data_IF_313625715258
#
_entry.id   IF_313625715258
#
_cell.length_a   1.000
_cell.length_b   1.000
_cell.length_c   1.000
_cell.angle_alpha   90.00
_cell.angle_beta   90.00
_cell.angle_gamma   90.00
#
_symmetry.space_group_name_H-M   'P 1'
#
loop_
_entity.id
_entity.type
_entity.pdbx_description
1 polymer ?
#
# COMPACT_ATOMS: atom_id res chain seq x y z
N UNK A 1 -0.77 21.58 -8.59
CA UNK A 1 0.70 21.18 -9.41
C UNK A 1 0.62 20.27 -10.33
N UNK A 2 0.56 20.35 -11.86
CA UNK A 2 1.00 19.41 -12.61
C UNK A 2 2.30 19.09 -12.31
N UNK A 3 2.51 17.45 -12.39
CA UNK A 3 4.39 16.76 -11.63
C UNK A 3 4.96 17.64 -13.04
N UNK A 4 4.70 17.79 -14.23
CA UNK A 4 5.60 18.63 -14.75
C UNK A 4 6.45 19.71 -14.34
N UNK A 5 5.42 20.67 -12.85
CA UNK A 5 6.12 21.82 -12.70
C UNK A 5 6.86 21.23 -12.38
N UNK A 6 7.46 19.84 -11.48
CA UNK A 6 8.50 19.82 -10.50
C UNK A 6 10.01 20.05 -11.34
N UNK A 7 10.04 19.07 -12.72
CA UNK A 7 11.06 19.40 -13.79
C UNK A 7 11.81 20.89 -13.79
N UNK A 8 10.61 21.55 -14.20
CA UNK A 8 11.50 23.11 -14.68
C UNK A 8 11.27 23.80 -13.05
N UNK A 9 10.62 23.67 -11.99
CA UNK A 9 11.25 24.48 -10.67
C UNK A 9 12.33 23.83 -10.01
N UNK A 10 12.32 22.43 -10.82
CA UNK A 10 14.13 21.58 -10.28
C UNK A 10 15.34 22.39 -10.84
N UNK A 11 14.63 22.91 -12.55
CA UNK A 11 15.72 23.65 -13.12
C UNK A 11 16.41 25.29 -12.71
N UNK A 12 14.77 25.99 -12.42
CA UNK A 12 15.30 27.03 -11.48
C UNK A 12 15.55 27.31 -10.19
N UNK A 13 16.19 25.96 -9.79
CA UNK A 13 16.44 26.26 -8.27
C UNK A 13 18.33 25.32 -8.25
N UNK A 14 18.46 25.56 -9.58
CA UNK A 14 19.78 25.22 -9.49
C UNK A 14 20.98 25.94 -9.97
N UNK A 15 22.00 26.45 -9.54
CA UNK A 15 22.65 27.43 -9.52
C UNK A 15 23.17 27.57 -11.31
N UNK A 16 22.73 28.71 -11.94
CA UNK A 16 22.57 28.74 -13.56
C UNK A 16 24.37 28.50 -14.16
N UNK A 17 25.19 27.95 -13.39
CA UNK A 17 26.28 27.97 -14.07
C UNK A 17 27.55 26.47 -13.36
N UNK A 18 27.02 25.68 -12.77
CA UNK A 18 27.85 24.21 -12.87
C UNK A 18 26.98 22.86 -12.90
N UNK A 19 25.90 22.90 -12.71
CA UNK A 19 24.99 21.56 -12.27
C UNK A 19 24.55 21.02 -13.19
N UNK A 20 24.78 20.39 -14.19
CA UNK A 20 23.48 19.81 -15.12
C UNK A 20 22.56 18.65 -14.49
N UNK A 21 21.09 18.59 -14.67
CA UNK A 21 20.43 17.64 -14.06
C UNK A 21 20.89 15.84 -13.85
N UNK A 22 21.38 16.00 -15.69
CA UNK A 22 22.11 14.64 -15.99
C UNK A 22 23.02 13.73 -15.41
N UNK A 23 24.33 15.62 -15.21
CA UNK A 23 25.30 15.04 -14.22
C UNK A 23 25.28 14.76 -12.65
N UNK A 24 24.23 15.38 -12.25
CA UNK A 24 23.48 14.70 -10.85
C UNK A 24 23.03 13.38 -11.37
N UNK A 25 22.43 13.21 -11.92
CA UNK A 25 21.96 11.64 -11.78
C UNK A 25 22.80 10.81 -12.28
N UNK A 26 23.53 10.46 -13.35
CA UNK A 26 24.81 9.98 -13.28
C UNK A 26 25.52 9.90 -11.90
N UNK A 27 25.71 10.82 -11.17
CA UNK A 27 26.71 10.57 -9.77
C UNK A 27 25.67 9.65 -8.91
N UNK A 28 24.10 9.86 -8.78
CA UNK A 28 23.23 9.03 -7.92
C UNK A 28 23.06 7.85 -8.42
N UNK A 29 23.28 7.30 -10.19
CA UNK A 29 22.96 5.74 -10.62
C UNK A 29 24.65 5.20 -9.88
N UNK A 30 25.26 5.82 -9.68
CA UNK A 30 26.73 5.37 -9.29
C UNK A 30 26.89 4.95 -8.18
N UNK A 31 25.66 5.06 -7.17
CA UNK A 31 25.89 5.46 -5.93
C UNK A 31 26.88 6.50 -4.77
N UNK A 32 26.78 7.70 -5.90
CA UNK A 32 27.24 8.68 -5.48
C UNK A 32 26.08 9.78 -4.90
N UNK A 33 26.96 10.82 -4.00
CA UNK A 33 26.15 11.84 -3.53
C UNK A 33 26.18 12.97 -4.18
N UNK A 34 24.96 14.27 -4.44
CA UNK A 34 25.05 15.55 -4.90
C UNK A 34 24.75 16.04 -4.17
N UNK A 35 25.30 16.79 -3.26
CA UNK A 35 24.88 17.66 -2.23
C UNK A 35 25.48 19.15 -2.47
N UNK A 36 24.69 20.52 -2.53
CA UNK A 36 25.04 21.68 -2.84
C UNK A 36 23.86 22.77 -2.42
N UNK A 37 25.13 23.62 -2.07
CA UNK A 37 23.80 24.71 -1.56
C UNK A 37 23.61 25.70 -2.92
N UNK A 38 22.37 25.56 -3.36
CA UNK A 38 21.55 26.89 -4.14
C UNK A 38 22.01 28.12 -4.25
N UNK A 39 21.69 28.55 -2.82
CA UNK A 39 21.88 29.75 -2.79
C UNK A 39 20.57 30.50 -2.79
N UNK A 40 19.36 29.87 -3.05
CA UNK A 40 18.16 30.60 -3.12
C UNK A 40 17.37 30.37 -2.21
N UNK A 41 16.51 31.33 -2.03
CA UNK A 41 15.27 31.16 -0.90
C UNK A 41 14.06 30.64 -1.58
N UNK A 42 13.14 29.75 -0.92
CA UNK A 42 12.12 29.04 -1.57
C UNK A 42 11.80 29.78 -0.25
N UNK A 43 9.92 30.03 -0.95
CA UNK A 43 9.10 30.52 -0.14
C UNK A 43 7.95 29.30 -0.04
N UNK A 44 7.52 28.46 0.66
CA UNK A 44 6.82 27.50 0.90
C UNK A 44 5.42 28.15 1.46
N UNK A 45 4.45 28.32 1.01
CA UNK A 45 2.85 28.31 1.62
C UNK A 45 1.88 27.28 0.84
N UNK A 46 1.57 26.22 2.15
CA UNK A 46 0.28 25.46 2.02
C UNK A 46 -0.70 26.12 2.47
N UNK A 47 -2.20 25.43 2.17
CA UNK A 47 -2.77 25.70 2.55
C UNK A 47 -4.13 24.25 2.65
N UNK A 48 -4.78 24.10 3.64
CA UNK A 48 -4.93 22.91 3.45
C UNK A 48 -6.20 22.85 4.40
N UNK A 49 -7.43 22.47 4.03
CA UNK A 49 -8.60 22.12 4.66
C UNK A 49 -9.15 20.89 5.17
N UNK A 50 -9.01 20.48 6.74
CA UNK A 50 -9.37 19.53 6.96
C UNK A 50 -10.33 19.39 7.41
N UNK A 51 -11.04 17.85 6.75
CA UNK A 51 -12.13 16.93 7.52
C UNK A 51 -11.88 16.31 8.83
N UNK A 52 -12.42 17.10 9.70
CA UNK A 52 -12.36 16.42 11.32
C UNK A 52 -12.79 14.78 11.21
N UNK A 53 -13.65 14.89 10.37
CA UNK A 53 -14.59 13.48 10.23
C UNK A 53 -14.72 12.99 9.11
N UNK A 54 -14.91 11.82 8.71
CA UNK A 54 -15.17 10.73 7.55
C UNK A 54 -15.41 9.15 7.94
N UNK A 55 -16.19 8.78 6.86
CA UNK A 55 -16.68 7.31 7.12
C UNK A 55 -15.56 6.97 6.32
N UNK A 56 -14.99 5.41 6.64
CA UNK A 56 -14.36 4.40 5.81
C UNK A 56 -14.72 2.99 5.91
N UNK A 57 -14.89 2.41 5.05
CA UNK A 57 -15.03 0.90 5.68
C UNK A 57 -13.97 -0.23 5.45
N UNK A 58 -14.27 -1.47 5.36
CA UNK A 58 -13.58 -2.78 5.41
C UNK A 58 -15.00 -3.33 4.25
N UNK A 59 -14.48 -3.96 3.69
CA UNK A 59 -15.19 -5.16 3.17
C UNK A 59 -14.93 -6.02 3.42
N UNK A 60 -15.31 -7.59 4.41
CA UNK A 60 -14.99 -8.47 5.03
C UNK A 60 -15.87 -9.87 4.18
N UNK A 61 -15.35 -10.72 4.23
CA UNK A 61 -16.02 -12.02 3.47
C UNK A 61 -15.50 -12.93 4.56
N UNK A 62 -16.10 -14.21 5.22
CA UNK A 62 -15.40 -15.04 5.79
C UNK A 62 -15.59 -16.30 5.03
N UNK A 63 -15.01 -17.57 5.24
CA UNK A 63 -15.32 -18.57 4.50
C UNK A 63 -15.03 -19.93 5.59
N UNK A 64 -16.06 -20.02 6.95
CA UNK A 64 -16.14 -20.96 8.02
C UNK A 64 -14.60 -21.67 7.84
N UNK A 65 -14.21 -22.05 8.84
CA UNK A 65 -13.72 -23.31 9.06
C UNK A 65 -14.53 -24.77 9.18
N UNK A 66 -14.10 -26.21 8.74
CA UNK A 66 -14.71 -27.10 8.46
C UNK A 66 -14.77 -27.74 10.02
N UNK A 67 -13.43 -27.61 11.14
CA UNK A 67 -12.92 -28.37 12.08
C UNK A 67 -13.40 -27.57 13.37
N UNK A 68 -14.43 -27.85 14.31
CA UNK A 68 -14.86 -27.15 15.32
C UNK A 68 -13.51 -27.63 16.60
N UNK A 69 -12.82 -27.83 16.82
CA UNK A 69 -11.57 -27.65 17.57
C UNK A 69 -10.91 -26.37 17.23
N UNK A 70 -11.02 -25.94 15.99
CA UNK A 70 -10.45 -24.51 16.21
C UNK A 70 -11.25 -23.40 15.65
N UNK A 71 -12.37 -23.78 16.13
CA UNK A 71 -13.52 -22.36 16.65
C UNK A 71 -13.19 -21.29 17.09
N UNK A 72 -13.00 -20.20 16.51
CA UNK A 72 -12.70 -18.93 16.60
C UNK A 72 -11.08 -18.30 16.34
N UNK A 73 -10.41 -19.42 15.77
CA UNK A 73 -9.36 -19.04 14.97
C UNK A 73 -9.29 -19.09 13.53
N UNK A 74 -8.46 -17.96 13.10
CA UNK A 74 -8.35 -17.67 11.86
C UNK A 74 -7.26 -17.29 10.86
N UNK A 75 -7.25 -17.09 9.97
CA UNK A 75 -6.26 -16.80 8.99
C UNK A 75 -6.71 -15.12 8.33
N UNK A 76 -6.36 -14.50 7.90
CA UNK A 76 -6.45 -13.39 7.63
C UNK A 76 -5.78 -12.98 5.92
N UNK A 77 -6.26 -12.96 4.73
CA UNK A 77 -6.03 -12.94 3.72
C UNK A 77 -6.68 -11.55 2.91
N UNK A 78 -5.85 -10.62 3.10
CA UNK A 78 -6.01 -8.81 2.80
C UNK A 78 -5.29 -8.01 1.73
N UNK A 79 -6.32 -7.39 1.38
CA UNK A 79 -5.80 -6.35 0.40
C UNK A 79 -6.30 -4.56 0.41
N UNK A 80 -5.89 -3.65 0.52
CA UNK A 80 -6.61 -2.78 0.53
C UNK A 80 -7.13 -2.11 -0.41
N UNK A 81 -7.70 -1.36 -0.33
CA UNK A 81 -8.89 -1.05 -1.75
C UNK A 81 -9.19 0.42 -1.84
N UNK A 82 -8.30 1.27 -1.17
CA UNK A 82 -8.24 2.55 -1.35
C UNK A 82 -6.96 2.52 -1.75
N UNK A 83 -7.12 4.20 -2.74
CA UNK A 83 -5.43 4.59 -2.99
C UNK A 83 -5.95 6.42 -2.76
N UNK A 84 -4.45 7.06 -3.26
CA UNK A 84 -4.37 8.26 -2.43
C UNK A 84 -5.42 9.41 -3.69
N UNK A 85 -6.06 9.08 -4.47
CA UNK A 85 -6.85 9.66 -5.08
C UNK A 85 -6.99 10.22 -6.20
N UNK A 86 -7.55 11.67 -6.65
CA UNK A 86 -7.47 12.43 -7.37
C UNK A 86 -7.04 14.25 -7.33
N UNK A 87 -5.95 14.08 -6.20
CA UNK A 87 -5.50 15.44 -6.04
C UNK A 87 -3.93 15.05 -6.27
N UNK A 88 -2.77 15.80 -5.99
CA UNK A 88 -3.21 16.95 -7.28
C UNK A 88 -3.51 16.73 -8.93
N UNK A 89 -3.33 15.02 -8.88
CA UNK A 89 -3.21 14.50 -10.60
C UNK A 89 -4.14 13.26 -10.06
N UNK A 90 -5.03 12.45 -11.23
CA UNK A 90 -5.65 11.48 -10.99
C UNK A 90 -4.34 10.06 -10.91
N UNK A 91 -4.69 9.32 -9.31
CA UNK A 91 -3.88 8.16 -9.28
C UNK A 91 -4.85 7.24 -9.52
N UNK A 92 -4.60 6.16 -10.67
CA UNK A 92 -5.34 5.26 -11.00
C UNK A 92 -5.45 4.05 -9.95
N UNK A 93 -4.27 3.88 -9.23
CA UNK A 93 -4.08 2.65 -8.51
C UNK A 93 -3.90 1.46 -8.66
N UNK A 94 -3.79 1.56 -10.19
CA UNK A 94 -4.07 -0.01 -10.83
C UNK A 94 -2.71 -1.48 -10.22
N UNK A 95 -1.66 -0.59 -10.37
CA UNK A 95 -0.51 -1.68 -9.04
C UNK A 95 -0.83 -1.61 -7.63
N UNK A 96 -1.14 -0.37 -7.15
CA UNK A 96 -1.12 0.12 -5.41
C UNK A 96 -2.76 0.80 -5.50
N UNK A 97 -3.44 -0.07 -5.14
CA UNK A 97 -3.58 -1.65 -4.89
C UNK A 97 -4.74 -1.99 -5.84
N UNK A 98 -4.84 -2.15 -6.67
CA UNK A 98 -6.19 -2.87 -7.74
C UNK A 98 -5.46 -4.03 -7.80
N UNK A 99 -4.59 -4.29 -8.27
CA UNK A 99 -3.61 -5.78 -8.62
C UNK A 99 -4.14 -6.45 -7.17
N UNK A 100 -3.67 -6.01 -5.82
CA UNK A 100 -3.91 -6.83 -4.70
C UNK A 100 -5.46 -7.27 -5.05
N UNK A 101 -6.09 -6.05 -4.69
CA UNK A 101 -7.59 -6.60 -4.21
C UNK A 101 -8.43 -7.44 -5.39
N UNK A 102 -8.06 -6.85 -6.63
CA UNK A 102 -8.74 -7.98 -7.56
C UNK A 102 -7.98 -9.56 -7.06
N UNK A 103 -6.66 -9.53 -7.18
CA UNK A 103 -6.34 -11.11 -6.67
C UNK A 103 -6.85 -11.83 -5.62
N UNK A 104 -6.95 -11.10 -4.43
CA UNK A 104 -7.67 -10.92 -3.37
C UNK A 104 -9.26 -11.73 -3.80
N UNK A 105 -9.90 -10.99 -4.44
CA UNK A 105 -11.40 -11.69 -5.35
C UNK A 105 -11.56 -13.16 -5.79
N UNK A 106 -9.92 -13.19 -6.54
CA UNK A 106 -10.24 -14.51 -7.01
C UNK A 106 -9.58 -15.48 -6.45
N UNK A 107 -8.70 -14.98 -5.27
CA UNK A 107 -8.53 -16.13 -4.42
C UNK A 107 -9.79 -16.29 -2.96
N UNK A 108 -10.55 -15.45 -2.74
CA UNK A 108 -11.90 -15.84 -2.64
C UNK A 108 -12.45 -17.05 -2.82
N UNK A 109 -12.94 -16.46 -4.69
CA UNK A 109 -13.29 -17.14 -5.32
C UNK A 109 -13.12 -19.12 -5.32
N UNK A 110 -11.71 -18.89 -5.72
CA UNK A 110 -10.68 -20.25 -5.79
C UNK A 110 -11.09 -21.10 -4.43
N UNK A 111 -11.46 -20.52 -3.23
CA UNK A 111 -11.12 -20.99 -1.92
C UNK A 111 -12.49 -21.50 -1.85
N UNK A 112 -13.54 -20.61 -2.11
CA UNK A 112 -15.07 -20.98 -1.74
C UNK A 112 -15.67 -22.27 -2.63
N UNK A 113 -15.09 -22.21 -3.75
CA UNK A 113 -15.17 -23.20 -4.54
C UNK A 113 -14.51 -24.95 -4.23
N UNK A 114 -13.89 -25.04 -3.17
CA UNK A 114 -13.21 -26.31 -2.86
C UNK A 114 -13.64 -27.39 -2.06
N UNK A 115 -13.64 -28.24 -2.73
CA UNK A 115 -14.98 -29.69 -2.07
C UNK A 115 -14.53 -29.68 -0.68
N UNK A 116 -13.36 -29.57 -0.18
CA UNK A 116 -12.99 -29.31 0.80
C UNK A 116 -12.42 -28.26 1.62
N UNK A 117 -13.35 -27.51 2.73
CA UNK A 117 -12.82 -26.14 3.31
C UNK A 117 -11.77 -26.07 4.24
N UNK A 118 -10.84 -25.15 4.05
CA UNK A 118 -10.03 -25.14 5.22
C UNK A 118 -10.40 -25.35 6.77
N UNK A 119 -9.41 -26.22 7.45
CA UNK A 119 -9.82 -26.09 8.98
C UNK A 119 -10.01 -25.37 9.86
N UNK A 120 -9.29 -24.14 9.61
CA UNK A 120 -9.60 -22.76 10.16
C UNK A 120 -10.46 -21.72 9.59
N UNK A 121 -11.05 -20.75 10.18
CA UNK A 121 -11.90 -19.73 9.03
C UNK A 121 -10.64 -18.90 8.82
N UNK A 122 -10.89 -18.96 7.35
CA UNK A 122 -10.44 -17.96 6.85
C UNK A 122 -11.12 -16.53 6.24
N UNK A 123 -10.64 -15.15 6.68
CA UNK A 123 -11.15 -14.01 6.59
C UNK A 123 -10.38 -13.36 5.08
N UNK A 124 -11.58 -12.66 4.41
CA UNK A 124 -10.95 -12.17 3.00
C UNK A 124 -11.18 -10.51 3.60
N UNK A 125 -10.28 -9.93 3.83
CA UNK A 125 -10.68 -8.35 4.01
C UNK A 125 -10.11 -7.61 3.34
N UNK A 126 -10.81 -6.75 2.29
CA UNK A 126 -10.45 -5.54 1.64
C UNK A 126 -10.34 -4.40 2.80
N UNK A 127 -9.27 -4.19 3.27
CA UNK A 127 -8.90 -2.53 3.96
C UNK A 127 -9.27 -1.63 3.38
N UNK A 128 -9.82 -0.40 3.84
CA UNK A 128 -10.59 0.79 3.75
C UNK A 128 -9.58 2.09 4.14
N UNK A 129 -9.07 3.02 3.35
CA UNK A 129 -8.03 3.90 4.55
C UNK A 129 -6.89 3.16 4.72
N UNK A 130 -5.84 2.78 3.97
CA UNK A 130 -4.65 2.10 4.25
C UNK A 130 -3.94 3.62 4.09
N UNK A 131 -3.66 3.93 2.68
CA UNK A 131 -3.44 5.21 2.63
C UNK A 131 -3.15 6.77 3.39
N UNK A 132 -4.08 6.23 4.40
CA UNK A 132 -4.48 7.38 5.69
C UNK A 132 -3.50 6.60 7.08
N UNK A 133 -2.71 5.92 6.51
CA UNK A 133 -1.95 5.19 7.96
C UNK A 133 -2.93 3.63 9.00
N UNK A 134 -3.14 3.10 7.44
CA UNK A 134 -3.51 1.80 7.87
C UNK A 134 -4.60 1.46 8.66
N UNK A 135 -5.97 2.47 8.49
CA UNK A 135 -7.13 2.70 9.24
C UNK A 135 -7.68 2.07 9.40
N UNK A 136 -8.55 0.99 8.52
CA UNK A 136 -9.08 -0.37 7.92
C UNK A 136 -8.39 -1.24 8.76
N UNK A 137 -6.84 -1.58 8.72
CA UNK A 137 -6.65 -2.72 9.20
C UNK A 137 -6.38 -2.64 10.67
N UNK A 138 -6.01 -1.38 11.59
CA UNK A 138 -6.34 -0.92 13.01
C UNK A 138 -7.44 -1.21 13.38
N UNK A 139 -8.86 -0.43 12.51
CA UNK A 139 -10.06 -0.83 13.32
C UNK A 139 -10.25 -2.64 13.04
N UNK A 140 -10.01 -3.29 12.34
CA UNK A 140 -10.56 -4.92 11.96
C UNK A 140 -9.90 -5.47 13.23
N UNK A 141 -7.97 -5.05 13.61
CA UNK A 141 -7.40 -5.41 14.41
C UNK A 141 -7.73 -5.61 15.53
N UNK A 142 -8.64 -4.64 15.86
CA UNK A 142 -9.07 -3.70 17.32
C UNK A 142 -10.36 -4.23 17.60
N UNK A 143 -11.42 -4.89 16.62
CA UNK A 143 -12.72 -5.08 16.33
C UNK A 143 -12.89 -6.09 15.48
N UNK A 144 -12.25 -7.09 15.55
CA UNK A 144 -12.71 -8.49 14.53
C UNK A 144 -13.95 -8.34 14.54
N UNK A 145 -14.87 -9.05 13.15
CA UNK A 145 -16.26 -9.92 13.38
C UNK A 145 -16.44 -10.80 14.57
N UNK A 146 -17.72 -10.65 14.88
CA UNK A 146 -18.21 -11.85 15.72
C UNK A 146 -17.77 -13.51 15.65
N UNK A 147 -17.23 -14.24 16.72
CA UNK A 147 -16.66 -15.19 16.47
C UNK A 147 -15.27 -15.60 16.11
N UNK A 148 -15.06 -14.31 15.60
CA UNK A 148 -13.03 -14.39 15.25
C UNK A 148 -12.67 -13.81 16.78
N UNK A 149 -11.96 -14.87 16.90
CA UNK A 149 -10.98 -15.07 18.32
C UNK A 149 -9.46 -14.90 18.66
N UNK A 150 -8.97 -15.71 17.23
CA UNK A 150 -7.35 -15.92 17.50
C UNK A 150 -6.76 -15.83 16.00
N UNK A 151 -6.05 -14.63 15.42
CA UNK A 151 -5.70 -14.72 14.31
C UNK A 151 -4.07 -15.28 14.42
N UNK A 152 -4.08 -16.23 13.43
CA UNK A 152 -3.05 -17.10 13.38
C UNK A 152 -2.16 -16.50 12.44
N UNK A 153 -2.09 -16.03 11.09
CA UNK A 153 -1.62 -15.12 10.35
C UNK A 153 -2.38 -14.53 9.70
N UNK A 154 -1.45 -13.23 8.95
CA UNK A 154 -2.05 -12.38 8.01
C UNK A 154 -0.95 -12.75 6.09
N UNK A 155 -1.83 -12.85 5.46
CA UNK A 155 -1.08 -12.62 3.96
C UNK A 155 -1.61 -11.34 3.43
N UNK A 156 -0.82 -10.59 3.47
CA UNK A 156 -1.29 -9.44 2.87
C UNK A 156 -0.95 -8.95 1.43
N UNK A 157 -1.59 -8.85 0.47
CA UNK A 157 -1.51 -8.72 -0.75
C UNK A 157 -0.93 -7.15 -1.60
N UNK A 158 -0.10 -7.06 -2.00
CA UNK A 158 0.23 -4.96 -2.35
C UNK A 158 1.16 -5.46 -2.93
N UNK A 159 0.67 -4.52 -4.18
CA UNK A 159 1.51 -4.07 -5.68
C UNK A 159 2.37 -5.74 -5.95
N UNK A 160 1.46 -6.20 -6.35
CA UNK A 160 1.83 -7.44 -7.15
C UNK A 160 1.34 -7.01 -8.59
N UNK A 161 0.90 -6.58 -9.27
CA UNK A 161 1.32 -6.09 -11.06
C UNK A 161 2.24 -6.43 -11.63
N UNK A 162 3.37 -6.11 -10.75
CA UNK A 162 4.52 -6.06 -11.31
C UNK A 162 5.18 -6.78 -10.88
N UNK A 163 6.45 -7.29 -11.47
CA UNK A 163 7.71 -8.11 -11.23
C UNK A 163 8.98 -6.98 -11.22
N UNK A 164 9.39 -6.54 -9.48
CA UNK A 164 10.47 -5.63 -10.27
C UNK A 164 12.15 -6.75 -10.25
N UNK A 165 12.54 -6.75 -11.06
CA UNK A 165 13.75 -7.88 -11.20
C UNK A 165 14.99 -7.85 -10.66
N UNK A 166 14.99 -6.58 -9.52
CA UNK A 166 16.06 -6.22 -8.61
C UNK A 166 15.93 -6.16 -7.02
N UNK A 167 14.47 -6.71 -7.30
CA UNK A 167 14.03 -7.11 -5.62
C UNK A 167 13.93 -9.12 -5.57
N UNK A 168 15.50 -8.76 -5.14
CA UNK A 168 15.75 -10.09 -4.35
C UNK A 168 15.03 -10.19 -2.87
N UNK A 169 14.13 -10.79 -2.36
CA UNK A 169 13.71 -11.18 -0.82
C UNK A 169 14.41 -12.53 -0.63
N UNK A 170 15.69 -12.02 0.37
CA UNK A 170 16.05 -13.00 0.51
C UNK A 170 15.38 -13.62 2.07
N UNK A 171 14.56 -14.73 1.81
CA UNK A 171 14.27 -14.89 3.50
C UNK A 171 14.88 -15.88 4.38
N UNK A 172 16.33 -15.77 3.97
CA UNK A 172 17.42 -16.06 4.79
C UNK A 172 17.90 -15.53 5.72
N UNK A 173 17.35 -13.88 5.68
CA UNK A 173 18.03 -13.15 6.82
C UNK A 173 16.64 -12.44 7.56
N UNK A 174 15.60 -13.15 7.65
CA UNK A 174 14.84 -12.61 8.46
C UNK A 174 14.96 -13.13 10.12
N UNK A 175 14.94 -12.32 11.10
CA UNK A 175 15.43 -12.83 12.32
C UNK A 175 14.19 -13.83 13.03
#
# INVERSE_FOLDING_TARGET
>A
VELGGFEHAGLELLPAQKLKVGEIRRVLEKGGTASFTTGRMVHFAVRASVRAEGQGFNVVALLPGRDRKFEGDYVVVGAHLDHVGTWPALCPGADDNASGAATLLEVARAMSGMKERPRRTVAFVWFGGEEMGLLGAKRFAKHPPEGLKRCLAVFNMEVIGRIVPSASWNFADAP
#
